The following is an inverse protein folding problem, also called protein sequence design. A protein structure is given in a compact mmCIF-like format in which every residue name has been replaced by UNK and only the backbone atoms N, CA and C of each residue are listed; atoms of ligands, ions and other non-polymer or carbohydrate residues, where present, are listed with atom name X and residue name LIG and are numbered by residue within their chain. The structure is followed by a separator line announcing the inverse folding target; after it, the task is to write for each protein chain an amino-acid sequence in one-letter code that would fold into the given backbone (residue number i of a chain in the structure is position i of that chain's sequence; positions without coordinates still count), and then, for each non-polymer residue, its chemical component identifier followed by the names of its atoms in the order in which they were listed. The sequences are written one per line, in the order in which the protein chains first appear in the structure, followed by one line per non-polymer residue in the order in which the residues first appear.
data_IF_669415604699
#
_entry.id   IF_669415604699
#
_cell.length_a   1.000
_cell.length_b   1.000
_cell.length_c   1.000
_cell.angle_alpha   90.00
_cell.angle_beta   90.00
_cell.angle_gamma   90.00
#
_symmetry.space_group_name_H-M   'P 1'
#
loop_
_entity.id
_entity.type
_entity.pdbx_description
1 polymer ?
#
# COMPACT_ATOMS: atom_id res chain seq x y z
N UNK A 1 8.12 9.54 -3.99
CA UNK A 1 7.80 8.19 -4.31
C UNK A 1 6.62 7.69 -3.99
N UNK A 2 6.04 7.17 -5.04
CA UNK A 2 4.37 7.03 -4.63
C UNK A 2 4.13 5.56 -5.94
N UNK A 3 3.61 4.69 -5.25
CA UNK A 3 2.59 3.75 -5.85
C UNK A 3 1.14 3.43 -5.20
N UNK A 4 0.57 3.32 -6.29
CA UNK A 4 -0.90 2.64 -6.08
C UNK A 4 -0.92 1.42 -6.03
N UNK A 5 -1.50 0.68 -4.74
CA UNK A 5 -1.72 -0.69 -4.90
C UNK A 5 -3.27 -0.62 -4.55
N UNK A 6 -3.59 -1.52 -5.59
CA UNK A 6 -5.02 -1.92 -6.05
C UNK A 6 -5.52 -3.45 -5.34
N UNK A 7 -6.17 -3.83 -4.24
CA UNK A 7 -6.31 -4.98 -4.20
C UNK A 7 -7.91 -5.56 -4.13
N UNK A 8 -7.66 -7.05 -4.13
CA UNK A 8 -9.24 -7.18 -3.94
C UNK A 8 -9.48 -8.55 -2.67
N UNK A 9 -10.17 -8.13 -2.06
CA UNK A 9 -10.89 -8.51 -0.90
C UNK A 9 -11.71 -10.02 -1.08
N UNK A 10 -11.94 -11.10 -0.27
CA UNK A 10 -12.83 -11.77 -0.22
C UNK A 10 -13.96 -11.69 -0.55
N UNK A 11 -14.75 -10.49 -0.12
CA UNK A 11 -16.26 -10.55 -0.54
C UNK A 11 -16.39 -10.12 -1.54
N UNK A 12 -15.15 -9.75 -3.09
CA UNK A 12 -15.48 -9.44 -3.89
C UNK A 12 -15.19 -7.86 -4.03
N UNK A 13 -15.49 -6.97 -2.84
CA UNK A 13 -15.11 -5.86 -3.42
C UNK A 13 -13.42 -5.63 -4.02
N UNK A 14 -12.93 -4.19 -4.54
CA UNK A 14 -11.61 -3.70 -4.64
C UNK A 14 -11.61 -2.64 -4.40
N UNK A 15 -10.64 -2.01 -3.83
CA UNK A 15 -10.14 -1.01 -3.46
C UNK A 15 -8.47 -0.39 -4.23
N UNK A 16 -8.20 0.50 -4.32
CA UNK A 16 -7.12 1.15 -4.76
C UNK A 16 -6.46 2.28 -3.66
N UNK A 17 -5.62 1.87 -2.80
CA UNK A 17 -4.54 2.76 -1.98
C UNK A 17 -3.34 3.47 -2.72
N UNK A 18 -3.18 4.50 -2.55
CA UNK A 18 -2.00 5.22 -2.99
C UNK A 18 -1.11 5.48 -1.49
N UNK A 19 0.24 5.04 -1.78
CA UNK A 19 1.12 4.87 -0.81
C UNK A 19 2.41 5.54 -1.13
N UNK A 20 2.20 7.09 -0.10
CA UNK A 20 3.14 8.35 0.10
C UNK A 20 4.30 8.25 0.52
N UNK A 21 5.71 8.88 0.53
CA UNK A 21 6.49 9.17 1.89
C UNK A 21 6.00 8.42 2.45
N UNK A 22 5.13 9.16 3.63
CA UNK A 22 5.17 8.93 5.01
C UNK A 22 4.58 7.15 4.90
N UNK A 23 4.23 6.58 4.45
CA UNK A 23 3.73 5.07 4.60
C UNK A 23 5.16 4.44 4.50
N UNK A 24 6.14 5.00 3.64
CA UNK A 24 7.80 3.87 3.32
C UNK A 24 8.19 4.36 4.91
N UNK A 25 8.17 5.34 5.17
CA UNK A 25 8.72 6.09 6.18
C UNK A 25 8.60 5.41 7.56
N UNK A 26 7.09 5.01 7.81
CA UNK A 26 6.66 4.53 8.61
C UNK A 26 7.21 2.75 8.74
N UNK A 27 7.27 1.94 7.46
CA UNK A 27 8.19 1.10 7.02
C UNK A 27 9.46 1.07 7.39
N UNK A 28 9.88 1.87 6.87
CA UNK A 28 11.22 1.84 7.39
C UNK A 28 11.52 1.42 8.99
N UNK A 29 10.40 3.02 9.96
CA UNK A 29 10.47 2.44 11.03
C UNK A 29 10.16 1.18 11.94
N UNK A 30 9.37 0.50 11.20
CA UNK A 30 8.62 -0.58 11.39
C UNK A 30 10.05 -1.96 11.39
N UNK A 31 10.54 -1.42 10.41
CA UNK A 31 11.44 -3.20 9.79
C UNK A 31 12.35 -2.62 10.27
N UNK A 32 13.02 -1.67 10.20
CA UNK A 32 14.50 -1.47 10.80
C UNK A 32 15.56 -1.17 9.46
N UNK A 33 14.54 -1.69 8.52
CA UNK A 33 15.74 -1.55 6.97
C UNK A 33 15.27 -0.04 6.35
N UNK A 34 16.51 0.41 5.55
CA UNK A 34 16.45 1.15 4.78
C UNK A 34 15.65 1.09 3.05
N UNK A 35 14.65 2.13 2.74
CA UNK A 35 13.94 2.13 1.46
C UNK A 35 14.35 0.90 0.17
N UNK A 36 15.64 1.20 0.09
CA UNK A 36 16.83 0.26 -0.89
C UNK A 36 15.99 -1.32 -0.69
N UNK A 37 15.65 -1.89 0.22
CA UNK A 37 15.78 -3.12 0.82
C UNK A 37 14.05 -3.58 0.27
N UNK A 38 13.39 -2.65 0.54
CA UNK A 38 11.74 -2.45 0.28
C UNK A 38 11.20 -3.43 -0.81
N UNK A 39 11.13 -4.67 -0.61
CA UNK A 39 10.35 -6.00 -1.37
C UNK A 39 9.82 -7.25 -0.58
N UNK A 40 8.63 -7.32 -1.59
CA UNK A 40 8.24 -8.72 -1.30
C UNK A 40 6.84 -8.45 -0.80
N UNK A 41 5.90 -9.14 -0.64
CA UNK A 41 4.51 -8.80 -0.59
C UNK A 41 3.88 -8.19 0.76
N UNK A 42 4.91 -8.67 1.80
CA UNK A 42 4.99 -8.27 3.22
C UNK A 42 4.69 -6.94 3.18
N UNK A 43 6.26 -6.24 2.50
CA UNK A 43 6.01 -4.65 2.67
C UNK A 43 5.11 -3.97 1.57
N UNK A 44 4.92 -4.80 0.52
CA UNK A 44 4.03 -4.06 0.23
C UNK A 44 2.61 -3.73 0.51
N UNK A 45 1.72 -4.73 1.57
CA UNK A 45 1.13 -5.10 1.95
C UNK A 45 0.93 -4.14 3.34
N UNK A 46 2.00 -3.89 4.09
CA UNK A 46 2.40 -2.44 4.95
C UNK A 46 2.38 -1.55 4.37
N UNK A 47 2.76 -1.19 3.37
CA UNK A 47 2.54 0.32 3.06
C UNK A 47 1.54 0.42 2.57
N UNK A 48 0.55 -0.13 1.84
CA UNK A 48 -1.32 -0.41 1.35
C UNK A 48 -2.01 -0.13 2.93
N UNK A 49 -1.80 -0.80 3.79
CA UNK A 49 -2.27 -0.67 4.65
C UNK A 49 -2.15 0.29 5.53
N UNK A 50 -1.06 0.75 5.36
CA UNK A 50 -0.71 2.13 5.99
C UNK A 50 -1.65 3.38 5.64
N UNK A 51 -1.74 3.02 3.93
CA UNK A 51 -2.36 4.18 3.04
C UNK A 51 -3.39 4.17 3.25
N UNK A 52 -3.97 2.66 3.69
CA UNK A 52 -5.75 2.26 4.14
C UNK A 52 -5.96 3.35 5.47
N UNK A 53 -5.14 2.56 6.49
CA UNK A 53 -5.66 3.69 7.98
C UNK A 53 -5.73 4.90 7.69
N UNK A 54 -4.44 6.11 6.81
CA UNK A 54 -4.48 7.03 6.64
C UNK A 54 -6.05 7.43 5.86
N UNK A 55 -6.45 7.00 5.24
CA UNK A 55 -7.57 7.08 4.18
C UNK A 55 -8.88 7.09 4.65
N UNK A 56 -8.46 6.52 6.14
CA UNK A 56 -10.41 6.07 6.86
C UNK A 56 -10.58 7.05 7.59
N UNK A 57 -9.22 8.30 7.86
CA UNK A 57 -9.26 8.99 8.89
C UNK A 57 -10.39 9.01 9.80
N UNK A 58 -9.74 8.22 10.64
CA UNK A 58 -9.76 8.05 12.10
C UNK A 58 -11.16 7.21 12.31
N UNK A 59 -11.47 6.72 11.13
CA UNK A 59 -12.35 5.53 11.39
C UNK A 59 -12.10 4.67 11.86
N UNK A 60 -12.60 3.09 12.46
CA UNK A 60 -11.90 1.96 13.00
C UNK A 60 -11.76 1.78 11.35
N UNK A 61 -10.48 0.71 11.65
CA UNK A 61 -9.76 0.03 10.43
C UNK A 61 -9.68 -1.17 11.60
N UNK A 62 -9.31 -2.81 10.22
CA UNK A 62 -8.71 -3.72 10.68
C UNK A 62 -7.58 -3.61 10.73
N UNK A 63 -7.02 -4.67 11.27
CA UNK A 63 -5.33 -4.24 12.17
C UNK A 63 -4.98 -5.32 10.52
N UNK A 64 -3.67 -5.57 10.38
CA UNK A 64 -2.52 -5.58 9.33
C UNK A 64 -3.09 -6.87 8.89
N UNK A 65 -2.66 -7.63 9.88
CA UNK A 65 -3.28 -9.24 9.92
C UNK A 65 -4.56 -9.63 9.26
N UNK A 66 -5.33 -9.12 9.94
CA UNK A 66 -6.67 -9.21 10.03
C UNK A 66 -7.03 -8.46 8.49
N UNK A 67 -6.70 -7.05 7.89
CA UNK A 67 -6.92 -6.92 6.20
C UNK A 67 -6.36 -7.66 5.54
N UNK A 68 -5.06 -8.32 5.69
CA UNK A 68 -3.92 -9.02 5.02
C UNK A 68 -4.61 -10.50 4.61
N UNK A 69 -5.49 -11.41 5.53
CA UNK A 69 -6.27 -12.12 5.45
C UNK A 69 -7.27 -11.98 4.67
N UNK A 70 -7.85 -11.11 4.58
CA UNK A 70 -9.45 -10.22 3.49
C UNK A 70 -8.85 -10.70 2.30
N UNK A 71 -7.70 -10.23 2.08
CA UNK A 71 -6.84 -10.27 0.55
C UNK A 71 -7.02 -11.39 -0.53
N UNK A 72 -7.47 -10.98 -1.67
CA UNK A 72 -7.30 -12.29 -2.40
C UNK A 72 -6.52 -12.40 -3.48
N UNK A 73 -6.14 -11.17 -4.21
CA UNK A 73 -5.39 -10.53 -5.14
C UNK A 73 -4.98 -9.03 -5.21
N UNK A 74 -3.89 -9.04 -5.61
CA UNK A 74 -2.79 -7.71 -5.18
C UNK A 74 -2.26 -6.82 -6.45
N UNK A 75 -2.28 -5.98 -7.02
CA UNK A 75 -1.54 -5.49 -8.20
C UNK A 75 -1.19 -3.81 -8.00
N UNK A 76 0.06 -4.02 -8.13
CA UNK A 76 0.98 -2.71 -7.68
C UNK A 76 1.29 -2.15 -9.01
N UNK A 77 0.89 -0.41 -9.33
CA UNK A 77 1.24 0.43 -10.34
C UNK A 77 2.21 1.40 -9.51
N UNK A 78 2.85 2.06 -10.14
CA UNK A 78 4.00 2.89 -10.05
C UNK A 78 2.95 4.17 -10.60
N UNK A 79 2.76 5.28 -9.87
CA UNK A 79 2.07 6.62 -9.64
C UNK A 79 3.17 7.43 -10.50
N UNK A 80 4.01 7.37 -10.99
CA UNK A 80 5.11 8.37 -11.44
C UNK A 80 4.77 9.30 -12.17
N UNK A 81 5.02 10.25 -11.85
CA UNK A 81 4.49 11.71 -12.87
C UNK A 81 4.95 11.27 -14.30
N UNK A 82 6.34 11.13 -14.42
CA UNK A 82 6.87 10.67 -15.70
C UNK A 82 6.53 9.71 -16.50
N UNK A 83 6.49 8.51 -15.40
CA UNK A 83 5.50 7.88 -16.34
C UNK A 83 4.41 7.70 -16.84
N UNK A 84 3.65 8.42 -16.12
CA UNK A 84 2.25 9.36 -17.22
C UNK A 84 2.43 10.60 -17.77
N UNK A 85 3.96 10.84 -18.13
CA UNK A 85 4.50 12.25 -19.05
C UNK A 85 4.71 11.32 -20.54
N UNK A 86 5.16 9.95 -19.63
CA UNK A 86 5.33 8.96 -21.06
C UNK A 86 4.42 8.71 -22.24
N UNK A 87 3.14 8.41 -21.19
CA UNK A 87 2.14 8.13 -22.50
C UNK A 87 1.56 9.44 -23.01
N UNK A 88 1.62 10.20 -22.31
CA UNK A 88 1.40 11.56 -23.15
C UNK A 88 1.58 11.72 -24.38
#
# INVERSE_FOLDING_TARGET
MKKSITVEFVSGDSATYVAYPPDFAKWEMATKKSIQEFAGMWDILFVAHSAYKREAAGKPTKTLDVWMESITNLEVGDDDPKAINAEA
#
